data_IF_648203284351
#
_entry.id   IF_648203284351
#
_cell.length_a   1.000
_cell.length_b   1.000
_cell.length_c   1.000
_cell.angle_alpha   90.00
_cell.angle_beta   90.00
_cell.angle_gamma   90.00
#
_symmetry.space_group_name_H-M   'P 1'
#
loop_
_entity.id
_entity.type
_entity.pdbx_description
1 polymer ?
#
# COMPACT_ATOMS: atom_id res chain seq x y z
N UNK A 1 33.11 18.17 8.97
CA UNK A 1 32.48 17.82 8.78
C UNK A 1 31.84 16.49 8.30
N UNK A 2 31.73 15.56 9.31
CA UNK A 2 31.88 14.34 9.07
C UNK A 2 30.41 14.21 8.16
N UNK A 3 30.58 13.52 7.04
CA UNK A 3 29.49 13.30 5.59
C UNK A 3 28.25 12.51 6.57
N UNK A 4 26.84 13.42 6.45
CA UNK A 4 25.57 12.49 6.52
C UNK A 4 25.85 10.64 6.59
N UNK A 5 26.33 10.33 5.32
CA UNK A 5 26.40 9.32 5.47
C UNK A 5 27.46 8.59 6.41
N UNK A 6 28.45 9.12 6.84
CA UNK A 6 29.31 8.39 8.12
C UNK A 6 28.71 8.22 9.24
N UNK A 7 27.31 9.31 9.59
CA UNK A 7 26.98 9.41 10.77
C UNK A 7 25.65 8.32 10.36
N UNK A 8 25.07 7.48 9.25
CA UNK A 8 24.52 6.77 8.87
C UNK A 8 25.11 5.28 9.31
N UNK A 9 26.00 5.70 9.04
CA UNK A 9 27.07 4.01 8.89
C UNK A 9 27.32 3.66 10.42
N UNK A 10 27.59 4.72 11.07
CA UNK A 10 28.19 4.75 12.57
C UNK A 10 26.59 4.58 12.99
N UNK A 11 25.71 4.72 12.87
CA UNK A 11 24.15 4.27 13.60
C UNK A 11 23.84 2.67 13.03
N UNK A 12 24.20 2.21 12.00
CA UNK A 12 24.34 0.79 11.79
C UNK A 12 24.81 0.08 12.40
N UNK A 13 25.53 -0.04 13.51
CA UNK A 13 26.39 -0.88 14.12
C UNK A 13 25.80 -1.62 14.45
N UNK A 14 25.72 -3.38 13.80
CA UNK A 14 25.48 -4.46 14.21
C UNK A 14 25.68 -4.93 15.46
N UNK A 15 26.63 -4.65 16.44
CA UNK A 15 26.90 -4.51 17.89
C UNK A 15 25.44 -3.89 18.26
N UNK A 16 24.90 -2.38 18.06
CA UNK A 16 23.94 -1.90 18.75
C UNK A 16 22.55 -2.50 18.75
N UNK A 17 22.26 -3.31 17.30
CA UNK A 17 21.45 -3.85 17.30
C UNK A 17 20.88 -5.52 18.21
N UNK A 18 22.12 -5.89 18.84
CA UNK A 18 22.24 -6.87 19.34
C UNK A 18 21.70 -6.99 21.00
N UNK A 19 22.01 -5.77 21.26
CA UNK A 19 22.06 -5.13 22.64
C UNK A 19 20.09 -4.51 22.88
N UNK A 20 19.42 -4.30 21.53
CA UNK A 20 18.46 -3.96 21.84
C UNK A 20 17.13 -5.21 22.00
N UNK A 21 16.59 -5.85 22.93
CA UNK A 21 15.89 -6.86 23.12
C UNK A 21 14.50 -6.66 22.45
N UNK A 22 14.00 -5.28 23.25
CA UNK A 22 12.55 -5.44 22.68
C UNK A 22 12.67 -5.22 21.03
N UNK A 23 13.50 -4.75 20.41
CA UNK A 23 13.33 -4.29 19.02
C UNK A 23 13.45 -5.45 17.95
N UNK A 24 14.41 -6.55 18.73
CA UNK A 24 14.25 -7.90 18.03
C UNK A 24 13.14 -9.09 18.30
N UNK A 25 12.79 -8.84 19.61
CA UNK A 25 11.65 -9.38 19.63
C UNK A 25 10.45 -8.94 18.74
N UNK A 26 10.08 -7.32 18.12
CA UNK A 26 9.26 -7.10 17.36
C UNK A 26 9.39 -7.35 15.44
N UNK A 27 10.82 -7.33 15.47
CA UNK A 27 11.48 -7.93 14.47
C UNK A 27 10.88 -9.21 13.89
N UNK A 28 11.54 -10.26 15.31
CA UNK A 28 11.14 -11.45 15.27
C UNK A 28 9.30 -11.72 14.72
N UNK A 29 8.58 -11.46 15.89
CA UNK A 29 7.30 -11.20 15.58
C UNK A 29 6.96 -10.99 14.39
N UNK A 30 7.38 -9.67 13.65
CA UNK A 30 6.69 -9.23 12.51
C UNK A 30 7.02 -10.56 11.00
N UNK A 31 8.51 -11.07 11.42
CA UNK A 31 8.83 -12.20 10.38
C UNK A 31 7.69 -12.99 10.47
N UNK A 32 7.52 -13.85 11.87
CA UNK A 32 6.83 -14.77 11.83
C UNK A 32 5.33 -14.67 11.87
N UNK A 33 4.93 -13.49 11.67
CA UNK A 33 3.47 -13.07 11.04
C UNK A 33 3.71 -13.48 9.66
N UNK A 34 4.54 -12.67 9.52
CA UNK A 34 4.44 -13.18 7.43
C UNK A 34 4.85 -14.11 6.83
N UNK A 35 5.42 -15.08 7.76
CA UNK A 35 5.52 -16.51 7.39
C UNK A 35 3.73 -17.45 7.60
N UNK A 36 3.80 -16.72 8.59
CA UNK A 36 1.94 -17.83 9.00
C UNK A 36 1.13 -17.31 7.28
N UNK A 37 1.46 -15.77 7.30
CA UNK A 37 1.08 -15.05 6.00
C UNK A 37 0.89 -16.33 4.83
N UNK A 38 2.48 -16.25 4.35
CA UNK A 38 2.64 -16.58 3.69
C UNK A 38 2.24 -18.47 3.28
N UNK A 39 2.36 -19.04 4.58
CA UNK A 39 2.10 -20.65 4.83
C UNK A 39 0.16 -20.39 3.87
N UNK A 40 -0.83 -19.54 4.63
CA UNK A 40 -1.99 -19.35 4.46
C UNK A 40 -2.56 -19.52 2.76
N UNK A 41 -1.47 -18.83 2.26
CA UNK A 41 -1.29 -18.49 0.85
C UNK A 41 -1.50 -20.05 -0.14
N UNK A 42 -1.06 -20.79 0.52
CA UNK A 42 -0.98 -21.89 0.19
C UNK A 42 -1.86 -22.88 0.32
N UNK A 43 -2.83 -23.16 1.40
CA UNK A 43 -3.81 -23.42 1.70
C UNK A 43 -5.17 -23.29 0.97
N UNK A 44 -5.24 -24.08 0.26
CA UNK A 44 -6.76 -24.01 -1.06
C UNK A 44 -7.58 -24.28 -0.10
N UNK A 45 -9.25 -23.20 -0.70
CA UNK A 45 -10.07 -23.46 -0.57
C UNK A 45 -10.87 -24.57 -0.33
N UNK A 46 -11.49 -25.18 0.33
CA UNK A 46 -12.45 -26.52 0.74
C UNK A 46 -13.48 -26.78 -0.65
N UNK A 47 -12.90 -28.04 -1.27
CA UNK A 47 -13.94 -28.34 -2.28
C UNK A 47 -13.14 -28.06 -3.47
N UNK A 48 -11.97 -27.33 -4.20
CA UNK A 48 -11.40 -27.34 -5.02
C UNK A 48 -10.07 -28.22 -5.23
N UNK A 49 -10.22 -28.62 -6.35
CA UNK A 49 -9.04 -29.77 -6.87
C UNK A 49 -7.51 -29.39 -7.46
N UNK A 50 -6.25 -29.21 -6.55
CA UNK A 50 -5.43 -28.50 -7.03
C UNK A 50 -4.47 -28.90 -8.16
N UNK A 51 -5.10 -29.72 -8.72
CA UNK A 51 -4.15 -29.84 -10.27
C UNK A 51 -5.02 -29.26 -11.04
N UNK A 52 -6.33 -29.06 -10.76
CA UNK A 52 -6.96 -28.50 -12.24
C UNK A 52 -6.29 -26.70 -11.98
N UNK A 53 -5.86 -26.21 -11.02
CA UNK A 53 -5.87 -25.10 -10.78
C UNK A 53 -4.90 -24.52 -11.32
N UNK A 54 -3.53 -25.29 -10.86
CA UNK A 54 -2.32 -25.04 -11.92
C UNK A 54 -2.59 -24.93 -13.86
N UNK A 55 -3.77 -25.78 -14.14
CA UNK A 55 -3.91 -25.79 -15.65
C UNK A 55 -4.93 -24.47 -15.98
N UNK A 56 -5.37 -23.95 -14.96
CA UNK A 56 -5.82 -22.41 -15.31
C UNK A 56 -5.11 -21.17 -14.70
N UNK A 57 -4.13 -21.18 -14.05
CA UNK A 57 -3.04 -20.12 -13.76
C UNK A 57 -2.60 -20.12 -15.32
N UNK A 58 -1.87 -21.37 -15.62
CA UNK A 58 -1.14 -21.43 -17.05
C UNK A 58 -1.99 -20.30 -17.89
N UNK A 59 -3.40 -21.05 -18.32
CA UNK A 59 -4.17 -20.01 -19.17
C UNK A 59 -4.38 -18.64 -19.22
N UNK A 60 -4.68 -18.55 -17.71
CA UNK A 60 -4.69 -16.73 -17.17
C UNK A 60 -3.79 -15.98 -17.56
N UNK A 61 -2.41 -16.38 -17.86
CA UNK A 61 -0.73 -15.35 -17.59
C UNK A 61 -1.47 -14.69 -18.66
N UNK A 62 -1.30 -13.00 -17.89
CA UNK A 62 -1.29 -12.18 -18.76
C UNK A 62 -2.75 -11.29 -18.88
N UNK A 63 -3.79 -12.16 -18.04
CA UNK A 63 -4.80 -10.92 -17.72
C UNK A 63 -5.09 -10.86 -16.30
N UNK A 64 -5.93 -9.23 -16.57
CA UNK A 64 -6.44 -8.99 -15.32
C UNK A 64 -6.06 -9.82 -14.17
N UNK A 65 -6.57 -10.71 -13.74
CA UNK A 65 -6.70 -11.87 -12.67
C UNK A 65 -5.14 -12.54 -12.35
N UNK A 66 -4.36 -12.02 -12.92
CA UNK A 66 -2.70 -12.11 -13.04
C UNK A 66 -2.13 -11.02 -12.47
N UNK A 67 -2.56 -9.57 -12.43
CA UNK A 67 -2.48 -8.66 -11.93
C UNK A 67 -3.06 -8.80 -10.63
N UNK A 68 -4.33 -9.27 -10.46
CA UNK A 68 -4.82 -9.69 -8.79
C UNK A 68 -4.09 -9.94 -8.30
N UNK A 69 -3.57 -11.63 -8.99
CA UNK A 69 -2.89 -12.39 -8.30
C UNK A 69 -1.44 -12.01 -7.52
N UNK A 70 -0.88 -10.70 -8.11
CA UNK A 70 0.39 -10.16 -8.02
C UNK A 70 0.32 -9.66 -6.98
N UNK A 71 -0.94 -8.75 -6.43
CA UNK A 71 -1.17 -7.81 -5.14
C UNK A 71 -1.43 -9.53 -3.70
N UNK A 72 -2.15 -10.50 -4.39
CA UNK A 72 -2.27 -11.45 -3.09
C UNK A 72 -1.37 -12.16 -2.78
N UNK A 73 0.05 -12.30 -3.90
CA UNK A 73 1.03 -13.06 -3.68
C UNK A 73 1.29 -14.44 -4.12
N UNK A 74 0.21 -14.63 -4.98
CA UNK A 74 0.37 -15.99 -5.73
C UNK A 74 -1.15 -16.46 -4.81
N UNK A 75 -1.71 -15.88 -4.04
CA UNK A 75 -3.18 -16.70 -3.23
C UNK A 75 -4.15 -17.08 -4.16
N UNK A 76 -4.71 -15.87 -5.11
CA UNK A 76 -5.71 -16.48 -6.21
C UNK A 76 -5.18 -17.33 -6.84
N UNK A 77 -3.91 -17.32 -7.53
CA UNK A 77 -3.61 -18.74 -8.42
C UNK A 77 -3.77 -20.06 -7.90
N UNK A 78 -3.57 -19.80 -6.56
CA UNK A 78 -3.56 -21.23 -5.49
C UNK A 78 -4.98 -21.42 -5.01
N UNK A 79 -5.89 -20.35 -5.66
CA UNK A 79 -7.16 -20.05 -4.81
C UNK A 79 -7.35 -20.52 -3.12
N UNK A 80 -6.68 -19.97 -2.51
CA UNK A 80 -5.98 -20.16 -1.28
C UNK A 80 -7.35 -19.51 -0.54
N UNK A 81 -7.54 -20.06 1.10
CA UNK A 81 -7.98 -19.51 2.16
C UNK A 81 -8.26 -18.00 1.88
N UNK A 82 -6.96 -17.01 1.44
CA UNK A 82 -6.66 -15.36 1.35
C UNK A 82 -6.03 -15.07 -0.27
N UNK A 83 -6.95 -15.45 -0.92
CA UNK A 83 -6.70 -15.46 -2.22
C UNK A 83 -7.41 -14.22 -2.78
N UNK A 84 -8.40 -13.17 -1.82
CA UNK A 84 -8.63 -12.39 -2.59
C UNK A 84 -7.51 -10.93 -1.50
N UNK A 85 -6.73 -11.41 -0.68
CA UNK A 85 -5.77 -10.78 0.25
C UNK A 85 -6.45 -9.97 1.04
N UNK A 86 -5.76 -8.59 1.13
CA UNK A 86 -6.29 -7.35 1.87
C UNK A 86 -6.63 -6.07 0.67
N UNK A 87 -7.24 -6.66 -0.13
CA UNK A 87 -7.75 -6.01 -1.66
C UNK A 87 -9.31 -5.42 -1.18
N UNK A 88 -9.92 -6.02 -0.52
CA UNK A 88 -11.35 -5.76 0.20
C UNK A 88 -11.17 -4.84 1.22
N UNK A 89 -10.55 -5.34 2.12
CA UNK A 89 -10.03 -4.35 3.09
C UNK A 89 -9.85 -2.62 2.67
N UNK A 90 -8.31 -2.55 1.76
CA UNK A 90 -7.85 -1.29 1.36
C UNK A 90 -9.47 -0.65 0.66
N UNK A 91 -10.11 -1.33 -0.46
CA UNK A 91 -11.35 -0.43 -0.94
C UNK A 91 -12.15 -0.20 0.10
N UNK A 92 -13.18 -0.81 1.02
CA UNK A 92 -13.64 -0.77 2.01
C UNK A 92 -13.26 0.62 3.06
N UNK A 93 -11.86 0.72 3.24
CA UNK A 93 -11.37 2.22 3.81
C UNK A 93 -11.14 3.15 3.08
N UNK A 94 -10.99 3.28 1.52
CA UNK A 94 -11.02 4.16 0.42
C UNK A 94 -12.74 4.93 0.91
N UNK A 95 -14.21 3.96 0.86
CA UNK A 95 -15.10 4.08 0.45
C UNK A 95 -15.18 5.46 2.05
N UNK A 96 -14.94 4.59 2.80
CA UNK A 96 -15.50 5.43 4.54
C UNK A 96 -14.06 6.05 4.20
N UNK A 97 -12.92 6.47 4.36
CA UNK A 97 -12.32 7.67 4.08
C UNK A 97 -13.01 9.35 3.18
N UNK A 98 -13.58 8.33 2.01
CA UNK A 98 -14.41 9.62 1.47
C UNK A 98 -15.69 10.12 1.97
N UNK A 99 -16.46 8.95 2.58
CA UNK A 99 -17.80 9.13 3.34
C UNK A 99 -17.76 9.89 4.11
N UNK A 100 -16.38 10.08 5.14
CA UNK A 100 -15.75 10.77 6.27
C UNK A 100 -15.41 12.25 5.79
N UNK A 101 -15.44 12.32 4.48
CA UNK A 101 -15.10 13.82 4.16
C UNK A 101 -15.97 14.51 3.16
N UNK A 102 -17.09 13.84 2.67
CA UNK A 102 -18.54 14.26 2.34
C UNK A 102 -19.39 14.40 3.58
N UNK A 103 -19.49 13.14 4.32
CA UNK A 103 -20.69 13.22 5.19
C UNK A 103 -20.51 14.33 6.61
N UNK A 104 -21.39 14.69 7.36
CA UNK A 104 -20.47 15.81 8.53
C UNK A 104 -21.00 14.94 9.53
N UNK A 105 -21.68 14.08 9.83
CA UNK A 105 -21.60 13.22 11.03
C UNK A 105 -20.01 12.28 10.79
N UNK A 106 -20.19 11.55 9.60
CA UNK A 106 -18.50 11.04 9.50
C UNK A 106 -17.48 11.96 10.08
N UNK A 107 -17.33 13.08 9.54
CA UNK A 107 -16.66 14.15 9.78
C UNK A 107 -16.56 14.64 11.27
N UNK A 108 -17.73 14.67 11.93
CA UNK A 108 -17.64 14.79 13.69
C UNK A 108 -16.97 13.80 14.10
N UNK A 109 -16.91 12.61 13.97
CA UNK A 109 -16.35 11.43 14.39
C UNK A 109 -14.54 11.08 13.93
N UNK A 110 -14.23 11.63 13.20
CA UNK A 110 -13.01 12.24 12.92
C UNK A 110 -12.49 13.20 13.91
N UNK A 111 -13.45 14.04 14.37
CA UNK A 111 -12.81 14.94 14.86
C UNK A 111 -12.88 14.55 16.46
N UNK A 112 -13.17 13.75 16.73
CA UNK A 112 -13.41 13.25 18.36
C UNK A 112 -12.11 12.33 18.79
N UNK A 113 -11.65 12.25 18.02
CA UNK A 113 -9.93 11.96 18.28
C UNK A 113 -10.10 10.29 18.22
N UNK A 114 -9.54 9.47 19.38
CA UNK A 114 -9.06 7.77 19.31
C UNK A 114 -10.43 7.08 18.97
N UNK A 115 -11.75 7.61 20.11
CA UNK A 115 -12.79 7.22 20.26
C UNK A 115 -13.50 6.87 18.37
N UNK A 116 -13.60 8.34 17.55
CA UNK A 116 -14.10 8.20 16.81
C UNK A 116 -13.47 7.40 15.35
N UNK A 117 -11.82 7.38 15.42
CA UNK A 117 -11.18 6.84 14.80
C UNK A 117 -11.60 4.83 14.84
N UNK A 118 -12.02 5.03 16.26
CA UNK A 118 -12.18 3.12 16.74
C UNK A 118 -13.65 2.81 15.91
N UNK A 119 -14.71 3.79 15.79
CA UNK A 119 -16.31 3.41 15.24
C UNK A 119 -15.47 3.47 13.70
N UNK A 120 -14.55 4.54 13.11
CA UNK A 120 -14.40 4.41 12.02
C UNK A 120 -14.03 3.02 11.35
N UNK A 121 -12.83 2.42 11.60
CA UNK A 121 -12.35 1.38 11.89
C UNK A 121 -12.87 0.10 11.78
N UNK A 122 -14.41 0.12 12.94
CA UNK A 122 -15.26 -0.52 12.76
C UNK A 122 -16.16 -0.43 11.47
N UNK A 123 -16.41 0.55 10.81
CA UNK A 123 -17.57 0.77 9.83
C UNK A 123 -16.05 0.13 8.60
N UNK A 124 -15.34 0.83 8.79
CA UNK A 124 -14.26 -0.41 7.79
C UNK A 124 -14.29 -1.80 7.48
N UNK A 125 -14.40 -2.31 8.81
CA UNK A 125 -14.16 -4.10 8.88
C UNK A 125 -15.56 -4.76 8.30
N UNK A 126 -16.58 -3.75 8.50
CA UNK A 126 -18.03 -4.55 7.85
C UNK A 126 -18.43 -4.23 6.57
N UNK A 127 -17.64 -3.10 6.19
CA UNK A 127 -17.49 -3.01 4.61
C UNK A 127 -16.82 -3.91 4.09
N UNK A 128 -15.42 -3.96 4.58
CA UNK A 128 -14.50 -5.57 4.33
C UNK A 128 -15.43 -6.22 4.46
N UNK A 129 -16.17 -6.86 4.96
CA UNK A 129 -16.99 -8.34 5.26
C UNK A 129 -17.77 -8.17 4.04
N UNK A 130 -18.37 -7.25 3.94
CA UNK A 130 -19.59 -7.17 2.66
C UNK A 130 -19.02 -7.47 1.06
N UNK A 131 -18.01 -6.29 1.25
CA UNK A 131 -17.11 -6.35 0.09
C UNK A 131 -16.53 -7.49 -0.47
N UNK A 132 -16.09 -8.69 0.68
CA UNK A 132 -15.26 -9.80 0.41
C UNK A 132 -16.33 -10.68 0.20
N UNK A 133 -17.97 -10.68 0.76
CA UNK A 133 -18.91 -11.23 0.38
C UNK A 133 -19.05 -11.24 -0.74
N UNK A 134 -19.64 -10.26 -1.59
CA UNK A 134 -19.69 -9.95 -2.83
C UNK A 134 -18.70 -10.45 -3.89
N UNK A 135 -17.28 -10.21 -3.65
CA UNK A 135 -16.17 -10.54 -4.46
C UNK A 135 -16.21 -12.12 -4.53
N UNK A 136 -16.41 -12.41 -3.37
CA UNK A 136 -16.02 -13.67 -3.02
C UNK A 136 -17.34 -14.68 -3.84
N UNK A 137 -18.55 -14.22 -3.72
CA UNK A 137 -19.66 -15.24 -4.29
C UNK A 137 -19.36 -14.81 -6.16
N UNK A 138 -18.87 -14.25 -6.45
CA UNK A 138 -18.40 -13.94 -8.03
C UNK A 138 -17.14 -14.68 -8.17
N UNK A 139 -16.06 -14.98 -7.63
CA UNK A 139 -15.53 -15.42 -7.53
C UNK A 139 -15.52 -17.30 -7.55
N UNK A 140 -16.31 -17.82 -6.77
CA UNK A 140 -16.79 -18.92 -6.79
C UNK A 140 -17.74 -19.58 -7.79
N UNK A 141 -18.62 -18.31 -7.86
CA UNK A 141 -19.50 -18.49 -9.67
C UNK A 141 -18.64 -18.61 -10.85
N UNK A 142 -17.80 -17.93 -10.81
CA UNK A 142 -16.51 -17.74 -12.29
C UNK A 142 -16.16 -18.95 -12.05
N UNK A 143 -15.72 -19.38 -11.05
CA UNK A 143 -14.81 -20.70 -10.72
C UNK A 143 -15.63 -21.86 -11.77
N UNK A 144 -17.08 -21.92 -11.37
CA UNK A 144 -17.58 -22.99 -11.44
C UNK A 144 -18.02 -23.14 -12.93
N UNK A 145 -18.41 -21.85 -13.52
CA UNK A 145 -18.75 -21.52 -15.05
C UNK A 145 -17.28 -21.89 -15.77
N UNK A 146 -16.28 -21.43 -15.23
CA UNK A 146 -15.16 -21.38 -16.44
C UNK A 146 -14.71 -22.71 -16.08
N UNK A 147 -14.94 -23.38 -14.91
CA UNK A 147 -14.02 -24.51 -15.07
C UNK A 147 -15.14 -25.62 -16.13
N UNK A 148 -16.10 -25.46 -16.11
CA UNK A 148 -17.18 -26.32 -16.86
C UNK A 148 -16.99 -25.52 -18.54
N UNK A 149 -17.07 -24.87 -18.96
CA UNK A 149 -16.65 -24.23 -19.91
C UNK A 149 -15.45 -24.98 -20.70
N UNK A 150 -14.50 -25.14 -19.82
CA UNK A 150 -13.06 -25.75 -20.26
C UNK A 150 -13.23 -27.00 -20.59
N UNK A 151 -14.07 -28.01 -19.94
CA UNK A 151 -14.10 -29.36 -19.23
C UNK A 151 -13.15 -29.67 -18.28
N UNK A 152 -12.45 -28.92 -17.65
CA UNK A 152 -11.78 -28.80 -16.51
C UNK A 152 -12.61 -29.32 -15.18
N UNK A 153 -12.57 -30.31 -14.03
CA UNK A 153 -13.23 -30.70 -12.86
C UNK A 153 -12.40 -29.51 -11.98
N UNK A 154 -12.52 -28.39 -11.53
CA UNK A 154 -11.81 -27.85 -10.91
C UNK A 154 -12.85 -27.46 -9.37
N UNK A 155 -13.66 -27.65 -9.79
CA UNK A 155 -14.38 -28.09 -7.97
C UNK A 155 -15.13 -29.41 -7.60
N UNK A 156 -15.14 -30.05 -7.13
CA UNK A 156 -15.30 -31.18 -6.96
C UNK A 156 -16.80 -31.49 -6.98
N UNK A 157 -17.59 -30.40 -5.57
CA UNK A 157 -18.85 -30.60 -5.91
C UNK A 157 -19.50 -29.32 -6.30
N UNK A 158 -19.76 -28.78 -7.80
CA UNK A 158 -20.49 -27.64 -8.01
C UNK A 158 -22.14 -27.63 -7.52
N UNK A 159 -21.74 -26.09 -6.59
CA UNK A 159 -23.52 -25.80 -6.27
C UNK A 159 -23.33 -24.39 -5.04
N UNK A 160 -24.65 -24.58 -4.78
CA UNK A 160 -24.69 -23.66 -3.52
C UNK A 160 -24.03 -24.10 -1.99
N UNK A 161 -23.73 -25.34 -1.95
CA UNK A 161 -23.32 -25.90 -1.03
C UNK A 161 -21.75 -25.10 -1.17
N UNK A 162 -20.78 -25.24 -2.12
CA UNK A 162 -19.45 -24.82 -2.62
C UNK A 162 -19.70 -23.21 -2.62
N UNK A 163 -20.21 -22.77 -2.81
CA UNK A 163 -20.41 -21.14 -3.31
C UNK A 163 -20.44 -20.51 -1.71
N UNK A 164 -21.67 -20.79 -1.19
CA UNK A 164 -21.74 -20.70 0.61
C UNK A 164 -20.14 -20.74 1.26
N UNK A 165 -19.68 -22.07 1.31
CA UNK A 165 -18.65 -22.48 1.47
C UNK A 165 -17.07 -21.79 1.51
N UNK A 166 -17.31 -21.17 0.14
CA UNK A 166 -16.10 -20.33 -0.49
C UNK A 166 -16.45 -18.97 0.13
N UNK A 167 -17.53 -18.16 -0.39
CA UNK A 167 -17.52 -17.00 0.41
C UNK A 167 -17.23 -17.16 2.28
N UNK A 168 -17.47 -18.31 2.44
CA UNK A 168 -17.31 -18.15 4.38
C UNK A 168 -15.81 -17.85 4.36
N UNK A 169 -14.98 -18.89 3.45
CA UNK A 169 -13.49 -19.04 3.65
C UNK A 169 -12.83 -18.51 3.39
N UNK A 170 -13.44 -17.68 2.11
CA UNK A 170 -12.95 -16.23 1.68
C UNK A 170 -12.87 -15.00 3.00
N UNK A 171 -14.12 -14.64 3.89
CA UNK A 171 -14.48 -13.50 4.24
C UNK A 171 -13.45 -14.06 5.76
N UNK A 172 -13.64 -15.31 5.88
CA UNK A 172 -12.90 -15.70 7.10
C UNK A 172 -11.33 -15.72 6.92
N UNK A 173 -10.24 -15.99 6.40
CA UNK A 173 -9.61 -15.43 5.50
C UNK A 173 -9.05 -14.30 5.41
N UNK A 174 -9.87 -13.13 4.65
CA UNK A 174 -9.30 -11.88 4.44
C UNK A 174 -9.66 -11.28 6.02
N UNK A 175 -10.41 -11.66 7.14
CA UNK A 175 -10.42 -10.82 8.77
C UNK A 175 -9.63 -11.62 9.55
N UNK A 176 -8.83 -12.89 8.81
CA UNK A 176 -7.58 -13.11 9.34
C UNK A 176 -6.39 -12.42 9.40
N UNK A 177 -6.03 -12.08 7.96
CA UNK A 177 -5.11 -11.28 7.40
C UNK A 177 -5.25 -10.13 8.00
N UNK A 178 -6.56 -9.44 8.42
CA UNK A 178 -6.77 -8.07 8.49
C UNK A 178 -6.16 -8.03 10.03
N UNK A 179 -6.78 -9.00 10.88
CA UNK A 179 -5.97 -9.24 12.12
C UNK A 179 -4.76 -9.27 12.23
N UNK A 180 -4.43 -9.88 12.00
CA UNK A 180 -2.92 -10.17 11.58
C UNK A 180 -2.28 -8.84 11.38
N UNK A 181 -2.56 -8.21 10.41
CA UNK A 181 -1.69 -6.71 9.75
C UNK A 181 -2.34 -5.79 11.07
N UNK A 182 -2.72 -5.87 11.71
CA UNK A 182 -3.21 -5.19 13.41
C UNK A 182 -1.97 -6.05 14.31
N UNK A 183 -2.29 -6.79 13.98
CA UNK A 183 -1.02 -7.57 15.29
C UNK A 183 0.37 -6.89 14.99
N UNK A 184 1.19 -6.92 13.66
CA UNK A 184 2.35 -6.58 13.36
C UNK A 184 1.87 -5.26 13.54
N UNK A 185 1.32 -4.27 13.30
CA UNK A 185 1.53 -2.78 13.73
C UNK A 185 1.30 -2.50 15.12
N UNK A 186 0.54 -3.52 15.98
CA UNK A 186 0.82 -2.95 17.63
C UNK A 186 2.05 -3.60 18.35
N UNK A 187 2.49 -4.82 17.66
CA UNK A 187 3.65 -5.42 18.16
C UNK A 187 4.94 -5.96 17.37
N UNK A 188 4.79 -5.23 16.28
CA UNK A 188 5.74 -5.41 15.11
C UNK A 188 6.61 -4.00 15.07
N UNK A 189 6.79 -3.96 14.13
CA UNK A 189 7.25 -3.23 13.36
C UNK A 189 6.85 -2.72 11.95
N UNK A 190 6.39 -1.53 11.47
CA UNK A 190 5.90 -1.07 10.60
C UNK A 190 4.14 -1.37 10.93
N UNK A 191 4.01 -0.60 9.22
CA UNK A 191 2.31 -0.60 8.92
C UNK A 191 1.89 -2.23 8.55
N UNK A 192 1.40 -3.07 9.37
CA UNK A 192 1.32 -4.03 9.24
C UNK A 192 0.86 -4.94 7.69
N UNK A 193 -0.60 -4.06 7.55
CA UNK A 193 -1.25 -4.29 5.81
C UNK A 193 -0.20 -3.53 5.33
N UNK A 194 0.56 -3.15 5.08
CA UNK A 194 1.53 -2.35 4.25
C UNK A 194 2.55 -3.61 4.01
N UNK A 195 3.20 -4.23 4.78
CA UNK A 195 4.16 -5.16 5.28
C UNK A 195 3.26 -6.49 4.51
N UNK A 196 2.29 -6.82 5.15
CA UNK A 196 1.61 -8.34 4.08
C UNK A 196 1.43 -8.04 2.74
N UNK A 197 1.26 -6.40 2.07
CA UNK A 197 1.51 -6.28 0.22
C UNK A 197 2.29 -6.49 0.19
N UNK A 198 3.31 -5.79 0.90
CA UNK A 198 4.63 -6.16 0.47
C UNK A 198 5.40 -7.48 0.01
N UNK A 199 5.21 -8.12 1.47
CA UNK A 199 5.43 -9.83 1.46
C UNK A 199 4.78 -10.45 0.19
N UNK A 200 3.53 -10.21 -0.38
CA UNK A 200 2.82 -11.03 -1.60
C UNK A 200 3.49 -10.48 -2.49
N UNK A 201 4.29 -9.17 -2.85
CA UNK A 201 4.49 -8.82 -4.33
C UNK A 201 6.22 -9.28 -4.51
N UNK A 202 6.95 -9.42 -3.03
CA UNK A 202 8.10 -9.80 -2.84
C UNK A 202 8.73 -11.16 -3.14
N UNK A 203 7.11 -11.89 -2.76
CA UNK A 203 7.12 -13.27 -3.04
C UNK A 203 7.33 -14.06 -4.25
N UNK A 204 6.96 -13.88 -5.18
CA UNK A 204 6.35 -13.82 -6.49
C UNK A 204 7.66 -13.13 -7.72
N UNK A 205 8.61 -12.39 -7.17
CA UNK A 205 9.83 -12.24 -7.44
C UNK A 205 10.62 -13.20 -8.09
N UNK A 206 11.16 -14.32 -7.42
CA UNK A 206 11.73 -15.37 -7.74
C UNK A 206 11.14 -16.09 -8.83
N UNK A 207 10.06 -16.32 -9.08
CA UNK A 207 9.54 -16.53 -10.25
C UNK A 207 9.30 -16.07 -11.28
N UNK A 208 9.20 -14.55 -10.93
CA UNK A 208 9.52 -13.98 -12.30
C UNK A 208 10.90 -14.04 -12.70
N UNK A 209 11.97 -14.05 -11.83
CA UNK A 209 13.32 -14.02 -12.28
C UNK A 209 13.54 -14.97 -13.10
N UNK A 210 13.52 -16.77 -12.61
CA UNK A 210 13.23 -17.62 -13.37
C UNK A 210 12.15 -17.48 -14.60
N UNK A 211 10.91 -16.79 -14.76
CA UNK A 211 10.88 -16.75 -15.98
C UNK A 211 11.36 -15.68 -17.42
N UNK A 212 11.87 -14.72 -16.54
CA UNK A 212 12.82 -13.97 -17.16
C UNK A 212 14.10 -14.47 -17.70
N UNK A 213 14.38 -15.16 -16.92
CA UNK A 213 16.07 -16.15 -17.91
C UNK A 213 15.18 -17.14 -18.38
N UNK A 214 14.06 -17.82 -18.34
CA UNK A 214 13.46 -18.59 -18.87
C UNK A 214 13.42 -17.82 -20.56
N UNK A 215 12.60 -17.23 -20.93
CA UNK A 215 12.50 -16.17 -22.16
C UNK A 215 13.40 -15.51 -22.79
N UNK A 216 14.41 -15.04 -22.01
CA UNK A 216 15.91 -15.08 -22.56
C UNK A 216 16.74 -16.25 -23.29
N UNK A 217 16.79 -17.18 -22.56
CA UNK A 217 17.42 -18.67 -23.46
C UNK A 217 16.54 -19.39 -24.23
N UNK A 218 15.31 -19.04 -24.42
CA UNK A 218 14.42 -19.41 -25.36
C UNK A 218 14.32 -18.32 -26.62
N UNK A 219 14.88 -17.59 -26.46
CA UNK A 219 14.80 -16.58 -27.46
C UNK A 219 13.42 -15.76 -27.69
N UNK A 220 12.21 -16.29 -26.64
CA UNK A 220 10.69 -15.50 -26.97
C UNK A 220 11.18 -13.75 -26.49
N UNK A 221 12.15 -13.73 -25.52
CA UNK A 221 12.58 -11.87 -25.25
C UNK A 221 13.75 -11.91 -25.22
N UNK A 222 14.10 -10.55 -26.03
CA UNK A 222 14.92 -10.44 -26.58
C UNK A 222 15.96 -9.26 -25.44
N UNK A 223 17.10 -10.36 -25.84
CA UNK A 223 18.22 -9.83 -24.38
C UNK A 223 18.25 -8.59 -23.65
N UNK A 224 18.48 -7.43 -24.95
CA UNK A 224 17.94 -5.89 -24.88
C UNK A 224 17.16 -5.28 -24.21
N UNK A 225 16.07 -6.02 -24.37
CA UNK A 225 14.87 -6.20 -23.45
C UNK A 225 14.75 -6.01 -22.18
N UNK A 226 15.44 -7.15 -21.97
CA UNK A 226 15.74 -7.58 -20.74
C UNK A 226 16.53 -6.69 -19.40
N UNK A 227 18.06 -6.30 -20.57
CA UNK A 227 18.82 -5.79 -19.69
C UNK A 227 18.22 -3.99 -19.87
N UNK A 228 17.25 -3.62 -20.70
CA UNK A 228 16.89 -2.15 -20.47
C UNK A 228 15.49 -2.46 -19.55
N UNK A 229 15.20 -2.95 -18.91
CA UNK A 229 13.97 -3.39 -18.42
C UNK A 229 14.70 -3.20 -16.80
N UNK A 230 16.01 -3.88 -16.93
CA UNK A 230 16.30 -4.35 -15.08
C UNK A 230 17.09 -2.96 -15.13
N UNK A 231 17.57 -2.16 -15.99
CA UNK A 231 17.94 -0.75 -16.29
C UNK A 231 17.02 0.40 -15.39
N UNK A 232 15.80 0.11 -16.15
CA UNK A 232 14.49 0.74 -15.49
C UNK A 232 14.09 0.57 -14.14
N UNK A 233 14.09 -0.29 -13.99
CA UNK A 233 14.16 -1.08 -12.36
C UNK A 233 14.86 0.09 -11.52
N UNK A 234 16.38 -0.15 -11.97
CA UNK A 234 17.43 0.06 -10.95
C UNK A 234 17.29 2.01 -10.88
N UNK A 235 16.80 2.57 -12.24
CA UNK A 235 16.54 3.56 -12.22
C UNK A 235 15.32 4.31 -11.69
N UNK A 236 14.19 3.41 -11.55
CA UNK A 236 12.89 4.07 -10.63
C UNK A 236 13.21 3.54 -9.19
N UNK A 237 13.76 2.79 -8.74
CA UNK A 237 14.32 2.69 -7.72
C UNK A 237 14.87 3.74 -6.57
N UNK A 238 15.65 4.24 -7.50
CA UNK A 238 16.81 5.94 -6.98
C UNK A 238 15.60 6.59 -6.88
N UNK A 239 15.20 7.04 -8.11
CA UNK A 239 14.00 8.05 -8.40
C UNK A 239 13.05 7.93 -6.81
N UNK A 240 12.36 6.99 -6.65
CA UNK A 240 11.39 6.66 -5.99
C UNK A 240 12.05 7.09 -4.03
N UNK A 241 13.32 6.53 -4.43
CA UNK A 241 14.28 6.45 -2.76
C UNK A 241 14.55 7.68 -2.38
N UNK A 242 14.54 8.82 -3.76
CA UNK A 242 14.85 10.17 -3.20
C UNK A 242 14.22 11.03 -3.36
N UNK A 243 13.42 10.73 -3.69
CA UNK A 243 11.61 11.49 -3.79
C UNK A 243 11.06 11.25 -2.32
N UNK A 244 10.92 10.14 -2.60
CA UNK A 244 10.09 9.62 -0.99
C UNK A 244 10.97 10.28 0.51
N UNK A 245 12.11 10.46 0.56
CA UNK A 245 13.08 11.42 1.72
C UNK A 245 13.32 12.76 1.04
N UNK A 246 12.70 13.12 0.22
CA UNK A 246 12.29 14.46 -0.40
C UNK A 246 11.57 15.24 0.73
N UNK A 247 11.80 16.63 1.40
CA UNK A 247 10.91 16.96 2.18
C UNK A 247 11.20 18.87 1.78
N UNK A 248 10.23 19.68 1.77
CA UNK A 248 10.07 20.88 2.05
C UNK A 248 10.30 20.88 3.49
N UNK A 249 11.45 21.76 4.10
CA UNK A 249 11.54 22.31 5.71
C UNK A 249 10.73 23.54 5.86
N UNK A 250 10.06 23.59 6.30
CA UNK A 250 9.20 25.67 6.91
C UNK A 250 9.79 25.98 7.90
N UNK A 251 10.27 27.26 7.92
CA UNK A 251 11.09 27.68 9.57
C UNK A 251 9.99 28.20 10.17
N UNK A 252 9.94 27.67 11.34
CA UNK A 252 9.26 28.22 12.37
C UNK A 252 10.01 28.70 13.43
N UNK A 253 9.73 29.65 14.26
CA UNK A 253 10.32 30.54 14.65
C UNK A 253 9.21 30.38 16.08
N UNK A 254 9.70 30.04 17.13
CA UNK A 254 9.53 30.25 19.00
C UNK A 254 9.64 32.01 19.54
N UNK A 255 9.03 32.59 20.57
CA UNK A 255 9.35 33.83 20.97
C UNK A 255 10.22 32.91 22.11
N UNK A 256 10.90 34.16 22.36
CA UNK A 256 12.13 33.92 23.42
C UNK A 256 11.41 33.57 24.81
N UNK A 257 11.27 32.59 25.87
CA UNK A 257 10.84 32.51 26.85
C UNK A 257 12.22 32.97 27.99
N UNK A 258 11.85 33.69 28.32
CA UNK A 258 12.31 34.29 30.05
C UNK A 258 12.39 33.15 30.92
N UNK A 259 13.39 32.68 31.46
CA UNK A 259 13.31 31.84 32.38
C UNK A 259 14.43 32.44 33.64
N UNK A 260 14.09 31.74 34.87
CA UNK A 260 14.83 32.43 35.97
C UNK A 260 16.39 32.50 35.74
N UNK A 261 17.00 31.53 34.83
CA UNK A 261 17.97 31.62 34.89
C UNK A 261 18.85 31.94 33.24
N UNK A 262 18.09 33.21 32.72
CA UNK A 262 18.56 33.77 31.51
C UNK A 262 17.90 33.55 29.98
N UNK A 263 17.86 34.70 29.53
CA UNK A 263 17.29 34.68 27.75
C UNK A 263 17.65 33.52 27.50
N UNK A 264 16.68 32.30 26.93
CA UNK A 264 16.91 31.28 26.45
C UNK A 264 16.97 32.21 24.74
N UNK A 265 17.59 31.22 24.21
CA UNK A 265 17.69 31.88 22.69
C UNK A 265 16.47 31.13 21.93
N UNK A 266 16.13 31.96 20.85
CA UNK A 266 15.27 31.89 20.62
C UNK A 266 14.64 30.38 19.18
N UNK A 267 14.56 29.31 19.43
CA UNK A 267 14.16 27.86 19.08
C UNK A 267 13.76 28.14 17.88
N UNK A 268 14.54 27.89 16.72
CA UNK A 268 14.34 27.64 15.19
C UNK A 268 13.69 26.54 15.20
N UNK A 269 12.52 25.85 14.86
CA UNK A 269 12.17 24.32 14.77
C UNK A 269 11.42 24.89 12.95
N UNK A 270 11.87 23.42 12.17
CA UNK A 270 10.99 22.97 10.86
C UNK A 270 9.86 22.29 10.92
N UNK A 271 9.17 22.72 10.10
CA UNK A 271 7.92 21.54 9.85
C UNK A 271 8.34 20.96 8.46
N UNK A 272 8.59 19.67 8.71
CA UNK A 272 8.84 18.98 7.33
C UNK A 272 7.68 18.37 6.73
N UNK A 273 7.39 19.10 5.66
CA UNK A 273 6.74 19.05 4.33
C UNK A 273 6.91 17.83 3.44
N UNK A 274 6.56 16.18 3.49
CA UNK A 274 7.11 15.64 2.38
C UNK A 274 6.80 15.93 1.41
N UNK A 275 7.74 15.53 0.03
CA UNK A 275 7.20 15.90 -1.27
C UNK A 275 6.26 15.18 -1.80
N UNK A 276 6.21 13.74 -1.29
CA UNK A 276 4.81 12.92 -1.38
C UNK A 276 3.99 12.92 -0.28
N UNK A 277 3.12 13.86 0.19
CA UNK A 277 2.14 13.81 1.07
C UNK A 277 1.36 12.29 1.06
N UNK A 278 0.71 12.40 0.21
CA UNK A 278 -0.33 11.32 0.20
C UNK A 278 0.50 9.47 0.33
N UNK A 279 1.89 9.74 -0.01
CA UNK A 279 2.81 8.14 -0.15
C UNK A 279 2.09 7.59 -1.08
N UNK A 280 2.20 6.09 -0.98
CA UNK A 280 1.47 5.21 -1.99
C UNK A 280 0.05 4.69 -1.81
N UNK A 281 -0.47 5.60 -1.26
CA UNK A 281 -2.09 5.27 -1.04
C UNK A 281 -2.61 5.65 -2.65
N UNK A 282 -2.44 6.75 -3.12
CA UNK A 282 -3.13 7.07 -4.51
C UNK A 282 -3.71 6.30 -5.27
N UNK A 283 -1.75 5.58 -6.10
CA UNK A 283 -2.14 4.48 -7.06
C UNK A 283 -2.87 3.14 -6.76
N UNK A 284 -2.33 2.46 -4.94
CA UNK A 284 -3.64 1.71 -4.97
C UNK A 284 -4.69 1.93 -4.76
N UNK A 285 -5.19 2.99 -4.41
CA UNK A 285 -6.47 3.29 -4.39
C UNK A 285 -6.98 3.16 -5.91
N UNK A 286 -6.35 3.74 -7.10
CA UNK A 286 -6.70 3.88 -8.28
C UNK A 286 -6.66 2.68 -9.30
N UNK A 287 -6.07 1.91 -8.76
CA UNK A 287 -5.68 0.75 -9.27
C UNK A 287 -7.21 -0.19 -8.49
N UNK A 288 -7.08 -0.52 -7.60
CA UNK A 288 -8.36 -0.77 -6.95
C UNK A 288 -9.26 -0.36 -7.01
N UNK A 289 -10.13 0.36 -7.02
CA UNK A 289 -11.10 1.28 -8.04
C UNK A 289 -11.48 0.40 -9.77
N UNK A 290 -9.99 0.56 -10.42
CA UNK A 290 -10.99 0.33 -11.74
C UNK A 290 -10.30 -1.57 -11.75
N UNK A 291 -9.78 -1.68 -10.31
CA UNK A 291 -9.82 -3.89 -11.19
C UNK A 291 -11.38 -4.13 -9.89
N UNK A 292 -11.87 -3.35 -9.45
CA UNK A 292 -13.66 -3.96 -9.00
C UNK A 292 -14.49 -4.11 -10.27
N UNK A 293 -15.01 -3.15 -10.94
CA UNK A 293 -15.86 -3.26 -11.86
C UNK A 293 -15.09 -4.28 -13.10
N UNK A 294 -13.63 -4.35 -13.63
CA UNK A 294 -13.26 -5.36 -14.08
C UNK A 294 -12.80 -7.32 -14.17
N UNK A 295 -13.07 -6.74 -12.14
CA UNK A 295 -13.17 -8.44 -11.57
C UNK A 295 -14.91 -8.90 -11.93
N UNK A 296 -15.88 -8.04 -11.52
CA UNK A 296 -17.46 -8.01 -11.57
C UNK A 296 -17.57 -8.96 -13.15
N UNK A 297 -17.02 -8.11 -14.01
CA UNK A 297 -17.16 -8.36 -15.16
C UNK A 297 -16.36 -9.50 -16.17
N UNK A 298 -15.35 -10.19 -15.00
CA UNK A 298 -14.89 -10.68 -16.34
C UNK A 298 -15.57 -12.37 -15.64
N UNK A 299 -16.20 -12.61 -14.76
CA UNK A 299 -17.06 -13.52 -13.60
C UNK A 299 -17.84 -13.96 -13.89
N UNK A 300 -18.57 -12.29 -14.34
CA UNK A 300 -20.07 -12.14 -15.10
C UNK A 300 -20.05 -12.32 -16.23
N UNK A 301 -19.16 -12.31 -17.63
CA UNK A 301 -18.95 -12.61 -18.86
C UNK A 301 -19.49 -14.17 -19.37
N UNK A 302 -19.09 -14.48 -18.75
CA UNK A 302 -19.25 -15.84 -19.01
C UNK A 302 -21.19 -16.48 -18.54
N UNK A 303 -21.77 -15.82 -18.24
CA UNK A 303 -22.69 -16.37 -17.40
C UNK A 303 -24.01 -15.00 -18.38
N UNK A 304 -23.27 -14.46 -18.65
CA UNK A 304 -24.44 -13.45 -19.34
C UNK A 304 -24.39 -13.27 -21.28
N UNK A 305 -25.97 -13.04 -21.06
CA UNK A 305 -26.55 -13.04 -22.56
C UNK A 305 -25.36 -11.42 -23.19
N UNK A 306 -24.62 -11.87 -24.21
CA UNK A 306 -23.92 -10.78 -24.72
C UNK A 306 -25.05 -10.10 -25.51
N UNK A 307 -26.46 -10.16 -26.01
CA UNK A 307 -27.46 -9.46 -26.58
C UNK A 307 -28.10 -8.98 -25.81
N UNK A 308 -27.90 -8.83 -24.44
CA UNK A 308 -28.38 -7.68 -23.61
C UNK A 308 -27.89 -6.75 -23.44
N UNK A 309 -28.70 -5.64 -23.21
CA UNK A 309 -27.67 -4.32 -23.09
C UNK A 309 -26.70 -3.93 -21.80
N UNK A 310 -26.68 -4.97 -20.68
CA UNK A 310 -26.12 -5.23 -19.71
C UNK A 310 -24.70 -6.30 -20.19
N UNK A 311 -24.95 -6.64 -21.37
CA UNK A 311 -23.98 -8.15 -21.27
C UNK A 311 -23.39 -7.09 -22.53
N UNK A 312 -23.62 -6.32 -23.42
CA UNK A 312 -22.83 -5.33 -24.65
C UNK A 312 -21.94 -4.43 -23.42
N UNK A 313 -22.72 -3.68 -22.54
CA UNK A 313 -21.61 -3.13 -21.40
C UNK A 313 -20.54 -3.67 -20.89
N UNK A 314 -20.78 -4.98 -20.32
CA UNK A 314 -19.57 -5.94 -19.80
C UNK A 314 -18.57 -5.93 -20.83
N UNK A 315 -19.08 -6.47 -21.97
CA UNK A 315 -18.03 -6.36 -23.20
C UNK A 315 -17.09 -5.38 -23.73
N UNK A 316 -17.57 -4.22 -23.46
CA UNK A 316 -17.47 -2.94 -24.04
C UNK A 316 -16.06 -2.93 -23.21
N UNK A 317 -17.03 -2.66 -21.20
CA UNK A 317 -15.78 -2.99 -20.30
C UNK A 317 -14.32 -3.71 -20.08
N UNK A 318 -14.95 -4.91 -20.73
CA UNK A 318 -13.22 -5.77 -20.65
C UNK A 318 -12.00 -5.63 -21.97
N UNK A 319 -12.94 -5.10 -23.36
CA UNK A 319 -12.24 -4.75 -24.40
C UNK A 319 -11.55 -3.57 -24.02
N UNK A 320 -12.29 -2.43 -23.65
CA UNK A 320 -11.26 -0.99 -23.62
C UNK A 320 -10.52 -1.04 -21.96
N UNK A 321 -11.29 -1.47 -21.28
CA UNK A 321 -10.82 -1.54 -19.83
C UNK A 321 -9.36 -2.46 -19.40
N UNK A 322 -9.05 -3.44 -20.20
CA UNK A 322 -8.22 -4.55 -20.17
C UNK A 322 -6.62 -3.66 -20.15
N UNK A 323 -5.98 -4.95 -19.59
CA UNK A 323 -5.02 -4.03 -19.14
C UNK A 323 -3.44 -3.69 -20.33
N UNK A 324 -2.98 -2.55 -20.47
CA UNK A 324 -2.27 -2.22 -21.31
C UNK A 324 -3.09 -1.24 -22.71
N UNK A 325 -4.29 -1.16 -22.59
CA UNK A 325 -5.04 -0.39 -23.48
C UNK A 325 -4.75 1.18 -23.16
N UNK A 326 -4.97 2.03 -24.27
CA UNK A 326 -4.55 3.54 -23.85
C UNK A 326 -5.85 4.00 -22.70
N UNK A 327 -6.72 3.83 -22.83
CA UNK A 327 -7.90 4.52 -22.15
C UNK A 327 -7.90 3.71 -20.67
N UNK A 328 -6.92 2.69 -20.39
CA UNK A 328 -6.82 1.78 -19.06
C UNK A 328 -6.06 3.04 -18.53
N UNK A 329 -4.44 3.30 -19.03
CA UNK A 329 -3.69 3.66 -18.74
C UNK A 329 -3.98 5.20 -18.34
N UNK A 330 -5.00 5.41 -19.29
CA UNK A 330 -5.02 7.44 -19.12
C UNK A 330 -6.59 7.36 -17.77
N UNK A 331 -7.35 6.35 -17.61
CA UNK A 331 -8.23 6.55 -16.22
C UNK A 331 -7.21 5.90 -15.11
N UNK A 332 -6.10 5.12 -15.03
CA UNK A 332 -5.81 4.96 -14.16
C UNK A 332 -4.47 6.20 -13.68
N UNK A 333 -4.08 7.02 -14.25
CA UNK A 333 -3.36 8.20 -14.91
C UNK A 333 -4.24 9.23 -13.70
N UNK A 334 -5.61 9.64 -14.23
CA UNK A 334 -6.36 10.23 -14.30
C UNK A 334 -7.23 10.45 -12.28
N UNK A 335 -6.65 8.79 -12.12
CA UNK A 335 -7.50 8.70 -11.32
C UNK A 335 -6.14 8.47 -9.43
N UNK A 336 -5.16 8.53 -10.40
CA UNK A 336 -4.09 8.96 -9.18
C UNK A 336 -3.67 10.49 -9.06
N UNK A 337 -3.95 11.51 -10.11
CA UNK A 337 -3.68 12.72 -9.90
C UNK A 337 -5.07 13.15 -8.67
N UNK A 338 -6.34 12.16 -9.01
CA UNK A 338 -7.62 13.25 -7.81
C UNK A 338 -7.45 12.29 -7.16
N UNK A 339 -6.81 10.74 -6.66
CA UNK A 339 -6.60 10.47 -5.67
C UNK A 339 -5.53 11.56 -4.62
N UNK A 340 -4.24 11.74 -5.68
CA UNK A 340 -3.18 12.51 -4.82
C UNK A 340 -3.88 13.54 -4.08
N UNK A 341 -4.66 14.37 -4.81
CA UNK A 341 -5.67 15.58 -4.25
C UNK A 341 -5.84 15.35 -3.23
N UNK A 342 -7.06 14.34 -3.34
CA UNK A 342 -8.09 14.20 -2.74
C UNK A 342 -7.56 13.66 -1.05
N UNK A 343 -6.93 12.46 -1.45
CA UNK A 343 -5.54 12.03 0.10
C UNK A 343 -4.76 13.36 1.02
N UNK A 344 -4.23 13.69 0.15
CA UNK A 344 -3.90 14.83 0.71
C UNK A 344 -4.67 16.16 1.63
N UNK A 345 -5.35 16.02 0.69
CA UNK A 345 -6.48 17.03 0.90
C UNK A 345 -7.11 16.64 2.71
N UNK A 346 -7.21 15.34 2.65
CA UNK A 346 -8.17 14.46 3.90
C UNK A 346 -7.12 14.36 5.15
N UNK A 347 -5.91 14.08 5.08
CA UNK A 347 -4.65 14.12 5.65
C UNK A 347 -4.41 15.01 5.94
N UNK A 348 -4.21 16.02 5.57
CA UNK A 348 -3.50 17.42 6.04
C UNK A 348 -4.42 18.70 6.47
N UNK A 349 -4.76 19.18 7.65
CA UNK A 349 -5.56 19.91 7.63
C UNK A 349 -4.59 21.17 8.31
N UNK A 350 -4.85 22.34 7.12
CA UNK A 350 -4.14 23.29 7.12
C UNK A 350 -4.69 24.49 8.07
N UNK A 351 -5.68 24.02 8.45
CA UNK A 351 -6.47 25.29 9.58
C UNK A 351 -5.80 24.88 11.05
N UNK A 352 -6.66 23.22 11.04
CA UNK A 352 -5.75 22.65 12.83
C UNK A 352 -4.65 22.45 12.58
N UNK A 353 -3.60 22.39 11.97
CA UNK A 353 -2.04 22.83 11.66
C UNK A 353 -1.78 24.48 12.13
N UNK A 354 -2.20 25.55 11.43
CA UNK A 354 -2.28 26.62 11.98
C UNK A 354 -2.81 26.84 12.90
N UNK A 355 -3.47 26.31 13.67
CA UNK A 355 -3.97 26.49 14.66
C UNK A 355 -3.28 26.14 16.26
N UNK A 356 -3.02 25.07 16.15
CA UNK A 356 -1.52 24.26 16.59
C UNK A 356 -0.51 25.23 16.95
N UNK A 357 0.20 25.49 16.06
CA UNK A 357 1.40 26.36 15.78
C UNK A 357 0.79 27.76 16.60
N UNK A 358 -0.30 28.20 16.16
CA UNK A 358 -0.60 29.53 17.25
C UNK A 358 -0.54 29.17 18.52
N UNK A 359 -1.50 28.43 18.83
CA UNK A 359 -1.26 27.63 20.23
C UNK A 359 -0.12 27.55 21.23
N UNK A 360 0.47 26.92 20.39
CA UNK A 360 1.78 26.76 20.79
C UNK A 360 3.16 27.93 20.60
N UNK A 361 2.79 29.12 20.34
CA UNK A 361 3.29 30.19 19.85
C UNK A 361 4.30 30.28 19.09
N UNK A 362 4.11 29.53 17.92
CA UNK A 362 5.10 29.17 16.93
C UNK A 362 4.47 29.93 16.02
N UNK A 363 5.35 30.82 15.22
CA UNK A 363 4.63 31.63 13.93
C UNK A 363 5.75 31.47 12.54
N UNK A 364 5.72 31.57 11.76
CA UNK A 364 6.24 31.30 10.53
C UNK A 364 6.61 33.12 9.68
N UNK A 365 7.38 33.00 9.92
CA UNK A 365 8.85 34.35 9.59
C UNK A 365 8.46 35.11 8.28
N UNK A 366 7.58 36.34 8.46
CA UNK A 366 7.04 36.91 7.80
C UNK A 366 5.43 37.33 7.36
N UNK A 367 5.07 35.94 8.56
CA UNK A 367 3.48 35.32 8.12
C UNK A 367 2.49 35.74 9.77
N UNK A 368 1.41 36.61 9.64
CA UNK A 368 0.98 36.84 10.58
C UNK A 368 0.13 35.10 11.07
N UNK A 369 -0.01 34.86 12.58
CA UNK A 369 -0.18 33.68 13.04
C UNK A 369 -1.90 33.82 12.77
N UNK A 370 -2.32 32.16 12.38
CA UNK A 370 -3.41 31.95 12.04
C UNK A 370 -4.40 31.80 10.28
N UNK A 371 -4.96 32.62 10.27
CA UNK A 371 -5.91 32.07 9.31
C UNK A 371 -4.70 32.56 8.02
N UNK A 372 -3.86 33.44 7.54
CA UNK A 372 -3.05 33.85 6.50
C UNK A 372 -1.82 32.47 7.15
N UNK A 373 -1.76 32.10 7.94
CA UNK A 373 -0.46 30.78 7.98
C UNK A 373 -1.33 29.44 7.44
N UNK A 374 -2.51 29.20 7.78
CA UNK A 374 -3.64 28.38 6.93
C UNK A 374 -3.03 28.95 5.49
N UNK A 375 -3.83 29.91 5.11
CA UNK A 375 -3.69 29.90 3.53
C UNK A 375 -2.33 29.69 2.94
N UNK A 376 -1.14 29.81 3.48
CA UNK A 376 0.11 29.86 2.98
C UNK A 376 0.96 28.46 3.03
N UNK A 377 0.06 27.42 4.15
CA UNK A 377 0.42 26.09 4.20
C UNK A 377 -0.75 25.38 3.56
N UNK A 378 -2.05 25.93 2.70
CA UNK A 378 -2.60 25.49 2.20
C UNK A 378 -1.91 25.76 0.34
N UNK A 379 -1.36 26.91 -0.05
CA UNK A 379 -0.57 26.65 -1.32
C UNK A 379 0.39 26.19 -1.54
N UNK A 380 1.06 26.19 -0.43
CA UNK A 380 2.72 25.18 -0.22
C UNK A 380 2.14 23.93 -0.83
N UNK A 381 1.26 23.19 -0.12
CA UNK A 381 0.65 21.77 0.18
C UNK A 381 0.32 21.74 -1.56
N UNK A 382 -0.56 22.37 -2.22
CA UNK A 382 -1.23 22.23 -3.21
C UNK A 382 -0.37 22.52 -4.21
N UNK A 383 1.08 22.89 -4.46
CA UNK A 383 2.30 22.96 -5.25
C UNK A 383 2.51 21.77 -4.97
N UNK A 384 3.06 21.65 -3.90
CA UNK A 384 3.74 19.80 -3.68
C UNK A 384 3.30 18.85 -3.96
N UNK A 385 1.90 18.74 -3.97
CA UNK A 385 1.00 18.03 -4.45
C UNK A 385 0.81 17.82 -5.81
N UNK A 386 0.97 19.00 -6.60
CA UNK A 386 0.70 18.57 -8.17
C UNK A 386 2.45 18.26 -8.45
N UNK A 387 3.65 18.19 -8.38
CA UNK A 387 5.17 17.78 -8.24
C UNK A 387 4.75 16.24 -7.96
N UNK A 388 4.33 16.22 -6.36
CA UNK A 388 3.80 14.56 -6.49
C UNK A 388 3.29 13.75 -7.18
N UNK A 389 1.58 14.65 -7.78
CA UNK A 389 1.03 13.22 -8.63
C UNK A 389 1.55 13.35 -9.79
N UNK A 390 2.08 14.42 -10.29
CA UNK A 390 2.88 13.80 -11.84
C UNK A 390 4.05 13.33 -11.69
N UNK A 391 4.68 12.56 -10.49
CA UNK A 391 5.65 11.72 -10.09
C UNK A 391 5.15 10.45 -10.04
N UNK A 392 4.29 10.39 -8.99
CA UNK A 392 3.55 9.13 -8.71
C UNK A 392 3.14 9.01 -10.31
N UNK A 393 2.28 9.37 -11.10
CA UNK A 393 1.94 9.25 -12.37
C UNK A 393 2.96 8.63 -13.76
N UNK A 394 4.23 9.25 -13.27
CA UNK A 394 5.43 8.84 -13.91
C UNK A 394 5.40 7.61 -13.85
N UNK A 395 5.69 7.28 -12.25
CA UNK A 395 6.30 6.05 -12.07
C UNK A 395 5.66 4.88 -12.03
N UNK A 396 4.20 5.23 -11.83
CA UNK A 396 3.08 4.22 -12.26
C UNK A 396 2.95 3.24 -14.06
N UNK A 397 2.43 4.84 -14.31
CA UNK A 397 2.60 4.50 -16.12
C UNK A 397 3.57 4.01 -16.93
N UNK A 398 5.04 4.68 -16.79
CA UNK A 398 6.02 4.60 -17.58
C UNK A 398 6.24 2.72 -17.42
N UNK A 399 6.51 1.60 -16.38
CA UNK A 399 6.56 0.50 -16.24
C UNK A 399 5.49 -0.14 -17.21
N UNK A 400 3.77 0.09 -17.18
CA UNK A 400 2.71 -0.57 -17.67
C UNK A 400 2.82 -0.57 -18.95
N UNK A 401 3.08 1.14 -19.72
CA UNK A 401 3.40 0.95 -21.13
C UNK A 401 4.77 0.35 -21.09
N UNK A 402 5.82 0.11 -21.12
CA UNK A 402 6.81 -1.00 -21.19
C UNK A 402 6.10 -2.34 -21.50
N UNK A 403 5.22 -2.57 -20.58
CA UNK A 403 4.97 -3.46 -20.15
C UNK A 403 3.89 -4.25 -21.56
N UNK A 404 2.87 -3.08 -21.82
CA UNK A 404 1.81 -3.06 -22.79
C UNK A 404 2.87 -3.24 -24.55
N UNK A 405 4.41 -2.72 -24.28
CA UNK A 405 4.73 -2.77 -25.58
C UNK A 405 5.59 -3.56 -25.86
N UNK A 406 6.14 -4.98 -24.90
CA UNK A 406 6.95 -5.99 -24.76
C UNK A 406 6.76 -6.95 -24.86
N UNK A 407 5.28 -7.02 -24.54
CA UNK A 407 4.40 -7.91 -23.90
C UNK A 407 5.25 -9.12 -23.30
N UNK A 408 5.76 -8.57 -22.02
CA UNK A 408 6.61 -9.35 -21.39
C UNK A 408 5.57 -9.65 -20.11
N UNK A 409 5.04 -11.09 -19.85
CA UNK A 409 4.76 -11.16 -18.60
C UNK A 409 5.14 -10.60 -17.32
N UNK A 410 5.29 -9.02 -16.85
CA UNK A 410 6.26 -8.45 -15.95
C UNK A 410 4.77 -8.18 -14.61
N UNK A 411 5.26 -9.02 -13.47
CA UNK A 411 4.73 -8.72 -12.19
C UNK A 411 4.86 -8.04 -12.01
N UNK A 412 6.02 -7.04 -12.41
CA UNK A 412 6.79 -5.64 -11.72
C UNK A 412 6.21 -4.36 -12.17
N UNK A 413 4.84 -4.37 -11.64
CA UNK A 413 4.30 -2.70 -12.31
C UNK A 413 5.03 -1.65 -11.34
N UNK A 414 4.60 -0.31 -11.90
CA UNK A 414 5.09 0.51 -11.32
C UNK A 414 4.77 0.86 -9.38
N UNK A 415 3.43 0.28 -9.48
CA UNK A 415 2.76 0.21 -8.30
C UNK A 415 3.26 -0.27 -7.42
N UNK A 416 3.98 -1.79 -7.73
CA UNK A 416 4.56 -2.79 -6.93
C UNK A 416 6.01 -2.73 -6.28
N UNK A 417 6.38 -1.92 -7.35
CA UNK A 417 7.89 -1.24 -7.06
C UNK A 417 7.63 -0.13 -6.56
N UNK A 418 6.69 0.56 -6.03
CA UNK A 418 6.62 1.89 -5.55
C UNK A 418 6.15 1.33 -4.07
N UNK A 419 5.59 0.31 -3.77
CA UNK A 419 4.98 -0.03 -2.63
C UNK A 419 6.05 -0.90 -1.49
N UNK A 420 6.48 -1.32 -2.70
CA UNK A 420 8.11 -2.28 -1.98
C UNK A 420 9.18 -1.30 -1.29
N UNK A 421 9.16 -0.39 -2.43
CA UNK A 421 10.64 0.53 -1.86
C UNK A 421 9.72 1.64 -0.88
N UNK A 422 8.66 2.04 -1.00
CA UNK A 422 8.54 3.32 -0.02
C UNK A 422 7.62 2.63 1.97
N UNK A 423 7.18 0.92 1.39
CA UNK A 423 7.35 -0.10 2.74
C UNK A 423 8.66 0.15 3.38
N UNK A 424 9.87 -0.62 2.45
CA UNK A 424 10.96 -0.52 3.22
C UNK A 424 11.78 0.79 3.52
N UNK A 425 11.42 1.32 2.80
CA UNK A 425 12.11 3.03 3.42
C UNK A 425 11.44 3.32 4.96
N UNK A 426 10.03 3.21 5.10
CA UNK A 426 9.31 3.85 6.12
C UNK A 426 9.87 2.76 7.36
N UNK A 427 9.61 1.54 6.88
CA UNK A 427 10.24 0.28 7.73
C UNK A 427 11.57 0.40 8.70
N UNK A 428 12.21 0.92 7.48
CA UNK A 428 13.83 1.13 8.13
C UNK A 428 13.84 2.65 8.89
N UNK A 429 12.97 3.50 8.67
CA UNK A 429 13.05 4.50 9.09
C UNK A 429 12.27 4.59 10.76
N UNK A 430 11.55 3.53 11.06
CA UNK A 430 10.96 3.13 12.08
C UNK A 430 11.98 2.32 13.22
N UNK A 431 12.61 1.62 12.15
CA UNK A 431 13.77 0.91 13.11
C UNK A 431 14.83 1.80 13.35
N UNK A 432 15.34 2.99 12.69
CA UNK A 432 16.10 3.76 12.85
C UNK A 432 15.59 4.71 14.28
N UNK A 433 14.05 4.88 14.44
CA UNK A 433 13.33 5.74 15.42
C UNK A 433 13.49 4.81 16.39
N UNK A 434 13.58 3.95 16.82
CA UNK A 434 13.22 2.77 17.67
C UNK A 434 14.60 2.68 18.22
N UNK A 435 16.20 2.66 17.36
CA UNK A 435 16.97 2.46 18.27
C UNK A 435 17.86 3.78 18.41
N UNK A 436 17.11 5.09 18.43
CA UNK A 436 17.73 6.10 18.50
C UNK A 436 16.96 6.31 19.62
N UNK A 437 15.96 5.96 20.02
CA UNK A 437 15.10 5.83 21.42
C UNK A 437 15.70 4.66 22.68
N UNK A 438 16.05 3.73 22.06
CA UNK A 438 17.02 3.19 23.36
C UNK A 438 18.00 3.42 23.70
N UNK A 439 19.00 4.06 22.66
CA UNK A 439 20.11 4.72 22.80
C UNK A 439 20.09 5.73 23.96
N UNK A 440 18.84 6.77 23.74
CA UNK A 440 18.87 8.09 24.56
C UNK A 440 18.07 7.72 25.83
N UNK A 441 17.57 6.16 26.10
CA UNK A 441 17.06 5.91 27.16
C UNK A 441 18.01 4.94 28.18
N UNK A 442 19.22 4.88 27.64
CA UNK A 442 20.50 4.34 28.18
C UNK A 442 21.07 5.08 28.57
N UNK A 443 21.45 6.38 27.54
CA UNK A 443 22.20 7.66 28.06
C UNK A 443 21.66 8.32 29.55
N UNK A 444 20.53 8.27 29.71
CA UNK A 444 19.22 8.74 30.72
C UNK A 444 19.87 8.08 31.86
N UNK A 445 19.67 6.87 31.32
CA UNK A 445 20.15 5.55 33.13
C UNK A 445 21.09 5.70 33.49
N UNK A 446 22.40 5.85 32.80
CA UNK A 446 23.69 6.04 33.01
C UNK A 446 23.80 8.25 33.45
N UNK A 447 23.17 8.92 33.43
CA UNK A 447 22.94 9.97 33.61
C UNK A 447 22.91 9.83 35.25
N UNK A 448 21.42 9.26 35.09
CA UNK A 448 20.78 9.52 36.44
C UNK A 448 21.72 8.67 37.50
N UNK A 449 22.76 7.12 37.49
CA UNK A 449 23.45 6.76 38.17
C UNK A 449 24.76 7.55 38.55
N UNK A 450 25.24 8.50 37.81
CA UNK A 450 26.15 9.28 37.81
C UNK A 450 25.57 10.35 38.79
N UNK A 451 24.68 10.99 38.70
CA UNK A 451 23.80 11.62 39.47
C UNK A 451 23.38 11.61 40.92
N UNK A 452 23.48 10.16 41.00
CA UNK A 452 23.57 9.62 42.87
C UNK A 452 24.64 9.18 43.63
N UNK A 453 25.81 9.66 42.91
CA UNK A 453 27.00 9.44 43.48
C UNK A 453 27.48 10.76 44.07
N UNK A 454 26.80 11.83 44.06
CA UNK A 454 27.19 13.28 44.51
C UNK A 454 26.29 13.56 45.90
#
# INVERSE_FOLDING_TARGET
>A
MASRADNIASNLNLGNFAQATELRQRIWFTIGALIVFRFLSFVPLPGINPLALDLLAQQNQGTILDMFNMFTGGALANMSLVALGVMPYITASIVVQMASALHPTLAALKKEGASGRQKLNQYTRYGTVFLCAIQGYFLATGLESYASAQGIEAVINPGYGFRIGAVISLVGGTMFLLWLGEQITSRGIGNGVSLIIMAGIVAQFPTFAMNMFEGGRTGSIAPTIIIGFLLMVVVLILLISFVERAQRRLLIQYPKRATQRGMMQADRSHLPLKLNTAGVIPPIFASSLLLLPLTISSFAGNSVDTTSGFGSTIVWLNQYLAHGQPIYMALYALGIIFFCFFYTAVVFDPEETADNLKRNGGFIPGIRPGKRTADYLEYVLTRITVVGAIYLTLVCVIPEYMIAQTGIPLFLGGTSLLIVVNVTVDTISQVQSHLLAHQYGDLIKKAKLKGRMR
#
